data_IF_037193316461
#
_entry.id   IF_037193316461
#
_cell.length_a   1.000
_cell.length_b   1.000
_cell.length_c   1.000
_cell.angle_alpha   90.00
_cell.angle_beta   90.00
_cell.angle_gamma   90.00
#
_symmetry.space_group_name_H-M   'P 1'
#
loop_
_entity.id
_entity.type
_entity.pdbx_description
1 polymer ?
#
# COMPACT_ATOMS: atom_id res chain seq x y z
N UNK A 1 -36.90 -18.21 1.02
CA UNK A 1 -36.18 -17.00 0.03
C UNK A 1 -35.09 -15.99 0.90
N UNK A 2 -33.95 -16.57 1.36
CA UNK A 2 -33.22 -15.65 2.14
C UNK A 2 -32.60 -14.62 1.29
N UNK A 3 -33.45 -13.27 1.58
CA UNK A 3 -32.42 -11.91 0.54
C UNK A 3 -31.97 -11.31 1.22
N UNK A 4 -30.79 -11.67 1.63
CA UNK A 4 -29.49 -10.79 1.95
C UNK A 4 -29.36 -10.03 1.02
N UNK A 5 -29.98 -8.34 1.37
CA UNK A 5 -29.48 -7.41 0.88
C UNK A 5 -28.10 -7.06 1.44
N UNK A 6 -27.13 -7.76 0.41
CA UNK A 6 -25.18 -7.15 0.26
C UNK A 6 -25.38 -5.37 -0.24
N UNK A 7 -25.21 -4.51 1.44
CA UNK A 7 -25.16 -3.66 2.11
C UNK A 7 -23.47 -3.06 1.41
N UNK A 8 -23.16 -2.94 -0.26
CA UNK A 8 -22.12 -2.28 -0.50
C UNK A 8 -22.29 -0.78 0.03
N UNK A 9 -21.20 -0.76 0.99
CA UNK A 9 -20.48 0.26 1.67
C UNK A 9 -19.58 1.01 0.96
N UNK A 10 -19.51 2.45 0.33
CA UNK A 10 -18.43 3.19 -0.55
C UNK A 10 -16.71 2.90 0.25
N UNK A 11 -16.13 2.67 -0.05
CA UNK A 11 -14.37 2.87 0.45
C UNK A 11 -14.05 4.12 0.82
N UNK A 12 -14.22 4.97 2.11
CA UNK A 12 -14.29 5.55 2.26
C UNK A 12 -12.76 6.38 3.18
N UNK A 13 -11.93 5.22 3.17
CA UNK A 13 -10.30 5.59 3.82
C UNK A 13 -9.47 4.17 3.32
N UNK A 14 -8.34 4.37 2.14
CA UNK A 14 -7.20 3.29 1.97
C UNK A 14 -6.56 3.47 3.45
N UNK A 15 -6.17 2.00 3.68
CA UNK A 15 -5.23 1.92 4.74
C UNK A 15 -3.87 2.00 3.91
N UNK A 16 -3.03 2.66 4.41
CA UNK A 16 -1.52 2.80 3.70
C UNK A 16 -0.56 1.18 3.96
N UNK A 17 -0.46 1.72 5.52
CA UNK A 17 0.16 0.25 6.34
C UNK A 17 -0.36 -1.10 5.85
N UNK A 18 -1.69 -1.16 6.10
CA UNK A 18 -2.21 -2.76 5.41
C UNK A 18 -2.02 -3.02 4.36
N UNK A 19 -2.48 -2.22 3.35
CA UNK A 19 -2.16 -2.61 1.61
C UNK A 19 -0.34 -2.86 1.78
N UNK A 20 0.19 -2.19 2.75
CA UNK A 20 1.90 -2.18 2.08
C UNK A 20 1.90 -3.94 3.33
N UNK A 21 1.47 -3.99 4.23
CA UNK A 21 1.68 -5.67 4.89
C UNK A 21 0.72 -6.85 4.35
N UNK A 22 0.13 -6.36 2.89
CA UNK A 22 -1.08 -7.22 2.30
C UNK A 22 0.07 -7.73 1.72
N UNK A 23 1.01 -7.04 0.97
CA UNK A 23 2.42 -7.51 -0.29
C UNK A 23 3.07 -8.80 0.63
N UNK A 24 3.18 -10.15 -0.17
CA UNK A 24 4.17 -11.21 0.33
C UNK A 24 5.89 -10.52 0.20
N UNK A 25 6.75 -11.21 0.89
CA UNK A 25 8.21 -10.84 0.54
C UNK A 25 8.53 -11.15 -0.77
N UNK A 26 9.63 -10.24 -1.46
CA UNK A 26 10.15 -10.26 -2.26
C UNK A 26 8.47 -9.80 -3.18
N UNK A 27 8.01 -9.71 -3.31
CA UNK A 27 6.64 -8.89 -4.33
C UNK A 27 6.68 -7.61 -4.38
N UNK A 28 6.60 -7.30 -5.57
CA UNK A 28 6.55 -5.76 -6.25
C UNK A 28 5.82 -5.23 -6.07
N UNK A 29 5.28 -4.23 -6.18
CA UNK A 29 3.49 -3.39 -6.60
C UNK A 29 4.07 -2.00 -7.32
N UNK A 30 3.19 -1.86 -8.04
CA UNK A 30 2.96 -0.47 -8.83
C UNK A 30 1.91 0.56 -8.43
N UNK A 31 2.23 1.65 -7.16
CA UNK A 31 0.63 2.05 -7.53
C UNK A 31 1.34 3.08 -7.53
N UNK A 32 0.03 3.75 -8.48
CA UNK A 32 -0.65 5.14 -8.82
C UNK A 32 -0.56 5.97 -7.67
N UNK A 33 0.21 7.22 -8.16
CA UNK A 33 0.72 8.13 -7.57
C UNK A 33 -0.53 9.33 -7.56
N UNK A 34 -1.66 8.77 -8.04
CA UNK A 34 -2.63 9.88 -8.17
C UNK A 34 -3.57 9.09 -6.99
N UNK A 35 -3.27 7.70 -6.55
CA UNK A 35 -4.44 7.05 -5.54
C UNK A 35 -3.76 7.22 -4.44
N UNK A 36 -2.63 6.88 -4.29
CA UNK A 36 -1.40 7.57 -3.31
C UNK A 36 -0.60 8.02 -3.71
N UNK A 37 -0.45 9.20 -2.73
CA UNK A 37 0.79 10.14 -2.49
C UNK A 37 2.09 9.50 -2.42
N UNK A 38 3.41 9.93 -2.83
CA UNK A 38 4.67 8.72 -2.45
C UNK A 38 5.19 8.88 -1.09
N UNK A 39 4.78 10.20 -0.57
CA UNK A 39 5.00 11.20 0.62
C UNK A 39 4.56 9.89 1.67
N UNK A 40 3.40 9.48 1.26
CA UNK A 40 2.70 9.04 2.31
C UNK A 40 2.71 7.31 2.24
N UNK A 41 3.20 6.11 1.12
CA UNK A 41 4.15 5.37 1.21
C UNK A 41 4.88 5.06 2.05
N UNK A 42 6.06 6.47 1.66
CA UNK A 42 7.34 6.56 2.08
C UNK A 42 7.58 6.52 3.88
N UNK A 43 6.36 7.32 4.11
CA UNK A 43 5.85 7.42 5.61
C UNK A 43 5.60 6.52 6.38
N UNK A 44 4.31 5.40 5.40
CA UNK A 44 4.01 4.07 6.03
C UNK A 44 5.22 3.15 6.17
N UNK A 45 6.09 2.91 4.94
CA UNK A 45 6.85 2.11 4.72
C UNK A 45 8.12 2.84 5.85
N UNK A 46 8.40 3.50 6.41
CA UNK A 46 9.58 4.33 7.15
C UNK A 46 8.97 3.76 8.72
N UNK A 47 7.18 3.92 8.88
CA UNK A 47 6.66 3.60 10.82
C UNK A 47 7.14 2.03 10.58
N UNK A 48 6.83 1.01 9.37
CA UNK A 48 6.76 -0.39 9.63
C UNK A 48 8.19 -1.13 10.05
N UNK A 49 9.20 0.22 9.20
CA UNK A 49 10.66 -0.42 9.82
C UNK A 49 10.76 0.07 11.14
N UNK A 50 10.52 0.88 11.58
CA UNK A 50 10.94 1.90 12.94
C UNK A 50 10.30 0.61 13.75
N UNK A 51 8.90 -0.02 13.68
CA UNK A 51 8.15 -1.00 14.66
C UNK A 51 8.65 -2.43 14.42
N UNK A 52 9.71 -2.54 13.69
CA UNK A 52 10.27 -3.96 12.48
C UNK A 52 9.06 -4.82 12.78
N UNK A 53 8.14 -4.60 11.97
CA UNK A 53 7.26 -5.56 11.48
C UNK A 53 7.45 -5.61 10.25
N UNK A 54 8.03 -4.85 9.41
CA UNK A 54 8.06 -5.04 7.95
C UNK A 54 9.54 -3.88 7.13
N UNK A 55 10.03 -4.42 6.54
CA UNK A 55 10.69 -3.32 5.36
C UNK A 55 10.40 -3.47 4.34
N UNK A 56 10.43 -2.20 3.02
CA UNK A 56 10.28 -2.20 1.76
C UNK A 56 11.24 -1.27 1.11
N UNK A 57 11.53 -1.33 -0.05
CA UNK A 57 12.17 -0.72 -1.21
C UNK A 57 10.83 0.75 -1.76
N UNK A 58 11.10 1.72 -1.35
CA UNK A 58 9.95 2.52 -2.51
C UNK A 58 10.65 3.51 -3.31
N UNK A 59 10.63 3.69 -4.66
CA UNK A 59 11.23 4.30 -5.28
C UNK A 59 10.24 5.09 -6.70
N UNK A 60 10.32 5.96 -6.64
CA UNK A 60 9.42 7.09 -8.36
C UNK A 60 10.72 6.91 -9.11
N UNK A 61 11.66 6.78 -9.11
CA UNK A 61 13.05 7.42 -10.04
C UNK A 61 13.09 6.30 -11.23
N UNK A 62 12.79 6.57 -12.67
CA UNK A 62 12.07 6.49 -13.76
C UNK A 62 10.64 6.08 -13.98
N UNK A 63 9.90 6.95 -13.16
CA UNK A 63 8.72 6.35 -13.23
C UNK A 63 7.76 7.70 -13.14
N UNK A 64 6.49 7.66 -14.28
CA UNK A 64 6.16 8.75 -14.44
C UNK A 64 4.82 8.53 -13.67
N UNK A 65 4.38 9.07 -12.67
CA UNK A 65 3.05 8.78 -11.93
C UNK A 65 2.72 7.63 -11.00
N UNK A 66 3.87 7.18 -10.62
CA UNK A 66 3.86 5.85 -10.58
C UNK A 66 5.10 5.43 -9.14
N UNK A 67 4.69 4.75 -8.22
CA UNK A 67 5.68 4.19 -7.40
C UNK A 67 5.65 3.00 -7.44
N UNK A 68 7.32 2.77 -7.14
CA UNK A 68 7.54 0.96 -7.16
C UNK A 68 7.96 0.82 -5.60
N UNK A 69 7.01 -0.04 -4.81
CA UNK A 69 7.33 -0.46 -3.82
C UNK A 69 7.50 -1.95 -3.80
N UNK A 70 8.75 -2.48 -3.27
CA UNK A 70 9.13 -3.82 -3.42
C UNK A 70 9.40 -4.25 -1.45
N UNK A 71 8.61 -5.00 -1.36
CA UNK A 71 8.39 -5.77 0.60
C UNK A 71 10.05 -6.65 0.46
N UNK A 72 10.95 -6.33 1.29
CA UNK A 72 12.05 -6.66 1.53
C UNK A 72 12.08 -8.06 2.81
N UNK A 73 11.14 -7.45 3.92
CA UNK A 73 11.23 -8.72 5.01
C UNK A 73 9.68 -8.06 5.35
#
# INVERSE_FOLDING_TARGET
>A
MNNQANTIKPVTKISIPDTLLSLKVGETVMISARTINSSSVRAAASRLKKIKKAQFIVTEQGLINEIKVTRLK
#
